data_IF_910930817911
#
_entry.id   IF_910930817911
#
_cell.length_a   1.000
_cell.length_b   1.000
_cell.length_c   1.000
_cell.angle_alpha   90.00
_cell.angle_beta   90.00
_cell.angle_gamma   90.00
#
_symmetry.space_group_name_H-M   'P 1'
#
loop_
_entity.id
_entity.type
_entity.pdbx_description
1 polymer ?
#
# COMPACT_ATOMS: atom_id res chain seq x y z
N UNK A 1 -10.90 -19.74 11.95
CA UNK A 1 -12.11 -19.16 12.07
C UNK A 1 -12.62 -18.84 10.69
N UNK A 2 -13.62 -18.26 10.19
CA UNK A 2 -13.49 -18.04 8.69
C UNK A 2 -14.04 -15.94 9.27
N UNK A 3 -13.04 -15.38 9.31
CA UNK A 3 -13.14 -13.81 9.52
C UNK A 3 -14.32 -13.82 8.47
N UNK A 4 -15.60 -12.81 8.85
CA UNK A 4 -16.80 -12.37 7.69
C UNK A 4 -15.82 -11.56 6.98
N UNK A 5 -16.52 -11.41 5.79
CA UNK A 5 -15.90 -10.45 4.30
C UNK A 5 -16.09 -8.86 5.22
N UNK A 6 -17.39 -8.55 5.96
CA UNK A 6 -17.19 -7.25 6.83
C UNK A 6 -16.14 -7.09 7.46
N UNK A 7 -15.74 -8.34 8.25
CA UNK A 7 -14.77 -8.49 9.40
C UNK A 7 -13.29 -7.18 8.77
N UNK A 8 -13.31 -7.92 7.66
CA UNK A 8 -11.93 -8.18 6.89
C UNK A 8 -12.03 -6.90 5.95
N UNK A 9 -12.80 -5.82 5.53
CA UNK A 9 -12.80 -5.20 4.81
C UNK A 9 -12.77 -3.38 6.06
N UNK A 10 -13.06 -3.86 7.28
CA UNK A 10 -12.90 -3.09 8.22
C UNK A 10 -11.21 -3.40 8.74
N UNK A 11 -10.80 -4.51 8.70
CA UNK A 11 -9.45 -4.56 8.76
C UNK A 11 -9.12 -3.73 8.05
N UNK A 12 -8.81 -4.18 6.88
CA UNK A 12 -7.70 -3.72 5.41
C UNK A 12 -7.87 -2.27 5.42
N UNK A 13 -9.87 -1.65 5.69
CA UNK A 13 -9.50 -0.16 5.54
C UNK A 13 -8.53 0.71 6.82
N UNK A 14 -8.32 -0.08 7.83
CA UNK A 14 -7.68 0.54 9.02
C UNK A 14 -6.53 0.09 8.31
N UNK A 15 -5.68 -0.55 8.22
CA UNK A 15 -4.40 -1.02 8.14
C UNK A 15 -4.23 -0.14 6.86
N UNK A 16 -4.78 0.17 5.60
CA UNK A 16 -4.35 1.26 4.70
C UNK A 16 -4.21 2.66 5.44
N UNK A 17 -4.84 3.09 6.16
CA UNK A 17 -5.17 3.94 7.06
C UNK A 17 -3.59 4.05 7.89
N UNK A 18 -3.30 3.26 8.75
CA UNK A 18 -2.16 3.04 9.62
C UNK A 18 -1.12 3.04 8.55
N UNK A 19 -0.73 2.77 8.18
CA UNK A 19 -0.11 2.58 6.49
C UNK A 19 0.44 4.20 6.28
N UNK A 20 -0.65 4.85 5.83
CA UNK A 20 -0.63 6.28 5.72
C UNK A 20 -0.42 7.16 6.68
N UNK A 21 -0.71 6.73 8.27
CA UNK A 21 -0.28 7.35 9.01
C UNK A 21 0.98 6.95 10.02
N UNK A 22 1.50 6.24 9.52
CA UNK A 22 3.15 5.73 9.41
C UNK A 22 3.55 6.84 8.70
N UNK A 23 3.67 7.17 7.76
CA UNK A 23 4.03 8.15 6.75
C UNK A 23 3.90 9.25 7.58
N UNK A 24 2.69 9.68 7.72
CA UNK A 24 2.80 11.64 8.73
C UNK A 24 3.65 11.50 9.33
N UNK A 25 3.55 10.76 10.21
CA UNK A 25 4.47 10.66 11.08
C UNK A 25 6.16 10.48 11.76
N UNK A 26 6.24 9.63 10.55
CA UNK A 26 7.29 9.73 9.52
C UNK A 26 8.11 9.76 8.59
N UNK A 27 8.71 11.00 7.98
CA UNK A 27 8.82 11.26 6.75
C UNK A 27 9.51 10.76 6.42
N UNK A 28 10.89 10.21 6.98
CA UNK A 28 12.27 9.84 6.91
C UNK A 28 12.57 8.50 7.15
N UNK A 29 11.32 7.91 7.06
CA UNK A 29 11.03 6.11 6.49
C UNK A 29 12.17 5.73 5.42
N UNK A 30 13.00 4.97 5.98
CA UNK A 30 13.84 4.63 4.70
C UNK A 30 14.04 2.94 3.92
N UNK A 31 13.30 2.03 4.38
CA UNK A 31 13.05 0.79 4.44
C UNK A 31 11.71 0.27 4.62
N UNK A 32 11.41 -0.80 3.98
CA UNK A 32 9.93 -1.59 4.49
C UNK A 32 10.59 -2.67 4.32
N UNK A 33 9.84 -3.57 5.30
CA UNK A 33 9.93 -4.84 5.22
C UNK A 33 8.69 -5.85 5.69
N UNK A 34 8.91 -6.95 5.64
CA UNK A 34 7.61 -7.96 5.94
C UNK A 34 8.13 -8.43 7.55
N UNK A 35 7.07 -8.57 8.42
CA UNK A 35 7.43 -9.23 9.79
C UNK A 35 6.69 -10.83 9.64
N UNK A 36 7.86 -11.82 9.66
CA UNK A 36 7.04 -13.15 10.02
C UNK A 36 6.28 -13.08 11.44
N UNK A 37 5.26 -13.08 11.00
CA UNK A 37 3.86 -13.65 11.94
C UNK A 37 3.11 -14.07 11.49
N UNK A 38 2.33 -15.43 11.78
CA UNK A 38 1.22 -16.31 10.95
C UNK A 38 -0.18 -15.92 11.79
N UNK A 39 0.20 -15.12 12.69
CA UNK A 39 -1.56 -15.30 13.52
C UNK A 39 -1.47 -13.63 14.04
N UNK A 40 -2.22 -13.27 13.94
CA UNK A 40 -2.37 -11.86 14.17
C UNK A 40 -2.28 -11.96 15.92
N UNK A 41 -1.74 -10.49 16.69
CA UNK A 41 -1.87 -10.63 18.28
C UNK A 41 -3.01 -9.48 17.83
N UNK A 42 -3.77 -10.31 19.61
CA UNK A 42 -4.74 -9.32 19.84
C UNK A 42 -4.74 -7.68 19.94
N UNK A 43 -5.00 -7.07 19.37
CA UNK A 43 -5.69 -5.62 19.85
C UNK A 43 -4.28 -4.73 19.35
N UNK A 44 -3.47 -5.39 18.02
CA UNK A 44 -2.35 -4.44 17.50
C UNK A 44 -2.37 -4.50 16.20
N UNK A 45 -2.09 -3.37 15.73
CA UNK A 45 -1.78 -3.27 14.30
C UNK A 45 -0.88 -3.92 13.35
N UNK A 46 -1.02 -4.49 12.11
CA UNK A 46 0.03 -5.22 12.01
C UNK A 46 1.36 -4.02 11.35
N UNK A 47 0.79 -2.87 11.69
CA UNK A 47 1.93 -2.01 10.88
C UNK A 47 2.73 -1.66 11.78
N UNK A 48 3.85 -2.01 11.94
CA UNK A 48 5.47 -1.85 13.06
C UNK A 48 6.18 -0.57 12.44
N UNK A 49 6.13 0.24 13.09
CA UNK A 49 7.46 1.51 12.68
C UNK A 49 8.53 1.37 13.47
N UNK A 50 9.91 0.93 13.89
CA UNK A 50 10.81 1.00 14.62
C UNK A 50 12.09 2.02 13.58
N UNK A 51 12.34 2.75 14.55
CA UNK A 51 13.21 4.24 13.80
C UNK A 51 12.73 4.60 12.54
N UNK A 52 13.48 4.26 11.76
CA UNK A 52 12.97 4.46 10.26
C UNK A 52 12.28 3.58 9.28
N UNK A 53 12.08 2.24 9.95
CA UNK A 53 11.72 0.94 9.23
C UNK A 53 10.22 0.83 8.76
N UNK A 54 9.45 0.45 8.46
CA UNK A 54 8.42 0.27 8.45
C UNK A 54 8.39 -1.02 8.37
N UNK A 55 7.59 -1.61 8.92
CA UNK A 55 7.24 -3.46 8.52
C UNK A 55 6.08 -3.44 8.75
N UNK A 56 5.49 -5.05 7.92
CA UNK A 56 3.99 -5.35 7.65
C UNK A 56 4.06 -6.30 8.22
N UNK A 57 3.28 -7.11 9.35
CA UNK A 57 3.66 -7.92 9.85
C UNK A 57 2.25 -8.90 8.54
N UNK A 58 3.24 -10.53 7.99
CA UNK A 58 2.81 -10.90 7.12
C UNK A 58 1.02 -11.54 7.17
N UNK A 59 0.49 -11.62 9.02
CA UNK A 59 -0.49 -12.02 8.63
C UNK A 59 -1.42 -11.51 7.73
N UNK A 60 -1.10 -10.07 7.79
CA UNK A 60 -2.24 -9.10 7.25
C UNK A 60 -2.71 -9.43 5.56
N UNK A 61 -1.44 -9.63 5.25
CA UNK A 61 -1.19 -9.49 3.64
C UNK A 61 -1.50 -10.20 2.77
N UNK A 62 -2.35 -11.34 3.69
CA UNK A 62 -3.18 -12.20 2.46
C UNK A 62 -4.28 -11.52 2.46
N UNK A 63 -4.94 -11.01 3.21
CA UNK A 63 -5.70 -9.94 3.64
C UNK A 63 -5.93 -9.32 2.83
N UNK A 64 -5.05 -8.15 3.06
CA UNK A 64 -4.57 -6.77 2.70
C UNK A 64 -4.74 -7.02 0.95
N UNK A 65 -3.59 -7.57 0.22
CA UNK A 65 -3.01 -7.73 -0.94
C UNK A 65 -4.40 -7.95 -2.14
N UNK A 66 -5.19 -9.04 -2.18
CA UNK A 66 -6.09 -8.82 -2.68
C UNK A 66 -7.48 -8.35 -2.65
N UNK A 67 -7.37 -7.40 -1.35
CA UNK A 67 -8.71 -6.21 -1.25
C UNK A 67 -8.02 -5.30 -1.94
N UNK A 68 -6.65 -4.53 -1.97
CA UNK A 68 -6.31 -3.44 -2.42
C UNK A 68 -6.31 -3.39 -4.00
N UNK A 69 -5.54 -4.99 -4.62
CA UNK A 69 -5.70 -5.35 -5.74
C UNK A 69 -7.30 -5.02 -6.37
N UNK A 70 -7.80 -5.79 -5.94
CA UNK A 70 -9.35 -5.99 -6.57
C UNK A 70 -10.57 -4.44 -6.52
N UNK A 71 -10.34 -4.04 -5.17
CA UNK A 71 -10.31 -2.42 -5.06
C UNK A 71 -9.66 -1.14 -5.98
N UNK A 72 -9.06 -1.89 -6.80
CA UNK A 72 -8.49 -0.91 -8.01
C UNK A 72 -8.83 -1.11 -8.96
N UNK A 73 -9.16 -3.43 -9.66
CA UNK A 73 -9.59 -3.24 -11.01
C UNK A 73 -11.26 -3.16 -10.88
N UNK A 74 -11.79 -2.73 -9.83
CA UNK A 74 -13.11 -2.57 -9.87
C UNK A 74 -13.59 -1.12 -9.96
N UNK A 75 -11.95 -0.17 -9.52
CA UNK A 75 -12.30 1.10 -10.01
C UNK A 75 -12.27 1.49 -11.57
N UNK A 76 -11.28 0.75 -12.17
CA UNK A 76 -10.95 0.51 -13.71
C UNK A 76 -11.77 0.42 -14.11
N UNK A 77 -12.50 -0.83 -13.60
CA UNK A 77 -13.55 -1.58 -14.70
C UNK A 77 -15.10 -0.32 -14.69
N UNK A 78 -14.82 0.86 -13.49
CA UNK A 78 -15.81 1.86 -13.20
C UNK A 78 -16.98 1.17 -12.66
N UNK A 79 -16.75 0.16 -11.77
CA UNK A 79 -17.91 -0.30 -11.56
C UNK A 79 -18.19 -0.01 -10.04
N UNK A 80 -16.90 0.28 -9.34
CA UNK A 80 -16.98 1.09 -7.99
C UNK A 80 -16.21 2.30 -7.84
N UNK A 81 -16.89 3.60 -7.60
CA UNK A 81 -16.23 4.56 -7.24
C UNK A 81 -15.29 5.00 -6.15
N UNK A 82 -14.01 5.92 -6.71
CA UNK A 82 -13.18 5.97 -5.31
C UNK A 82 -12.96 7.20 -5.66
N UNK A 83 -12.31 7.96 -4.94
CA UNK A 83 -12.15 9.24 -4.32
C UNK A 83 -10.88 9.42 -4.97
N UNK A 84 -9.88 10.69 -5.04
CA UNK A 84 -8.41 10.34 -5.47
C UNK A 84 -7.72 10.52 -4.12
N UNK A 85 -7.74 10.86 -2.89
CA UNK A 85 -7.11 10.69 -1.99
C UNK A 85 -6.89 9.02 -1.69
N UNK A 86 -8.35 8.70 -1.55
CA UNK A 86 -8.42 7.05 -1.88
C UNK A 86 -7.45 6.36 -2.70
N UNK A 87 -7.36 6.33 -3.93
CA UNK A 87 -6.65 6.25 -5.02
C UNK A 87 -5.35 6.26 -4.55
N UNK A 88 -4.67 7.14 -4.03
CA UNK A 88 -3.54 7.58 -3.81
C UNK A 88 -3.05 6.22 -2.20
N UNK A 89 -3.64 6.48 -1.54
CA UNK A 89 -3.37 5.27 -0.39
C UNK A 89 -3.73 3.65 -1.00
N UNK A 90 -4.79 3.63 -1.79
CA UNK A 90 -4.99 2.14 -2.19
C UNK A 90 -3.29 1.78 -2.80
N UNK A 91 -3.20 3.10 -4.24
CA UNK A 91 -2.30 2.46 -4.84
C UNK A 91 -0.61 2.38 -3.97
N UNK A 92 -0.40 3.66 -2.89
CA UNK A 92 0.48 3.57 -1.98
C UNK A 92 0.71 1.83 -1.06
N UNK A 93 -0.67 1.63 -0.76
CA UNK A 93 -0.38 0.30 -0.26
C UNK A 93 -0.03 -0.95 -1.29
N UNK A 94 -0.68 -1.19 -2.08
CA UNK A 94 -0.57 -1.87 -2.95
C UNK A 94 1.05 -2.02 -3.81
N UNK A 95 1.73 -1.09 -3.80
CA UNK A 95 2.93 -0.70 -4.54
C UNK A 95 3.90 -1.43 -3.57
N UNK A 96 3.97 -1.12 -2.10
CA UNK A 96 4.66 -1.32 -1.56
C UNK A 96 4.83 -2.88 -0.98
N UNK A 97 3.60 -3.54 -1.48
CA UNK A 97 3.44 -5.10 -1.23
C UNK A 97 3.97 -5.47 -2.79
N UNK A 98 3.48 -5.07 -3.72
CA UNK A 98 3.60 -5.72 -5.04
C UNK A 98 3.89 -4.27 -6.08
N UNK A 99 5.04 -4.28 -6.17
CA UNK A 99 5.84 -2.85 -6.95
C UNK A 99 5.61 -3.43 -8.78
N UNK A 100 5.53 -4.50 -8.70
CA UNK A 100 5.46 -5.05 -10.70
C UNK A 100 3.98 -4.97 -10.69
N UNK A 101 2.78 -4.50 -10.18
CA UNK A 101 1.92 -3.64 -10.87
C UNK A 101 1.24 -2.81 -11.77
N UNK A 102 1.60 -3.02 -12.94
CA UNK A 102 2.09 -1.61 -13.74
C UNK A 102 0.48 -1.01 -13.35
N UNK A 103 -0.71 -1.80 -13.75
CA UNK A 103 -1.78 -0.96 -13.47
C UNK A 103 -2.01 0.07 -12.27
N UNK A 104 -1.44 -0.20 -11.17
CA UNK A 104 -1.35 0.96 -9.96
C UNK A 104 -0.41 1.95 -10.39
N UNK A 105 1.16 1.76 -10.96
CA UNK A 105 1.89 2.79 -11.21
C UNK A 105 0.66 3.86 -12.36
N UNK A 106 0.27 3.00 -13.14
CA UNK A 106 -0.53 3.70 -14.35
C UNK A 106 -1.53 4.72 -13.54
N UNK A 107 -2.56 4.26 -12.29
CA UNK A 107 -3.17 4.92 -12.09
C UNK A 107 -2.80 6.28 -11.61
N UNK A 108 -1.08 5.99 -10.37
CA UNK A 108 -0.53 7.15 -9.82
C UNK A 108 0.31 8.45 -11.55
N UNK A 109 0.25 7.66 -12.41
CA UNK A 109 0.56 8.92 -13.26
C UNK A 109 -0.22 9.33 -13.86
N UNK A 110 -1.55 9.01 -13.90
CA UNK A 110 -3.28 10.15 -14.09
C UNK A 110 -3.10 10.86 -12.74
N UNK A 111 -2.87 10.38 -11.71
CA UNK A 111 -3.01 11.51 -10.58
C UNK A 111 -1.78 12.69 -10.51
N UNK A 112 -0.86 12.47 -10.75
CA UNK A 112 0.26 13.25 -10.84
C UNK A 112 -0.15 14.05 -11.96
N UNK A 113 -0.45 13.87 -13.59
CA UNK A 113 -1.26 14.20 -14.41
C UNK A 113 -2.34 15.32 -14.30
N UNK A 114 -3.43 15.31 -13.24
CA UNK A 114 -4.14 15.51 -12.82
C UNK A 114 -3.75 16.61 -11.33
N UNK A 115 -2.93 16.67 -11.28
CA UNK A 115 -2.16 17.59 -9.63
C UNK A 115 -2.72 17.07 -8.87
N UNK A 116 -3.13 16.10 -8.46
CA UNK A 116 -3.78 15.34 -7.06
C UNK A 116 -2.04 15.23 -6.54
N UNK A 117 -1.45 14.32 -6.84
CA UNK A 117 -0.20 13.49 -6.20
C UNK A 117 0.63 14.42 -6.70
N UNK A 118 2.22 14.26 -5.63
CA UNK A 118 3.26 14.97 -5.88
C UNK A 118 4.63 14.05 -6.15
N UNK A 119 5.06 14.48 -7.46
CA UNK A 119 6.19 13.60 -8.18
C UNK A 119 7.23 13.24 -7.27
N UNK A 120 7.13 14.22 -6.09
CA UNK A 120 8.64 13.70 -4.66
C UNK A 120 8.07 12.37 -4.35
N UNK A 121 6.23 12.36 -3.84
CA UNK A 121 6.17 11.48 -3.09
C UNK A 121 5.99 10.30 -4.00
N UNK A 122 6.20 10.38 -5.06
CA UNK A 122 6.12 9.25 -6.23
C UNK A 122 7.57 8.63 -6.04
N UNK A 123 8.28 9.86 -6.40
CA UNK A 123 9.98 8.91 -6.56
C UNK A 123 10.04 8.49 -5.10
N UNK A 124 9.37 9.16 -3.81
CA UNK A 124 9.50 8.44 -2.47
C UNK A 124 8.78 7.32 -2.57
N UNK A 125 8.25 6.35 -2.87
CA UNK A 125 7.73 5.64 -2.89
C UNK A 125 8.10 4.34 -3.55
N UNK A 126 8.52 5.01 -5.15
CA UNK A 126 9.55 3.74 -5.71
C UNK A 126 10.85 4.00 -4.68
N UNK A 127 11.18 4.77 -4.21
CA UNK A 127 12.61 4.39 -3.53
C UNK A 127 12.53 3.65 -2.57
N UNK A 128 11.32 3.86 -2.01
CA UNK A 128 10.65 2.56 -0.59
C UNK A 128 10.71 1.10 -1.58
N UNK A 129 9.77 1.24 -2.11
CA UNK A 129 9.43 -0.34 -3.06
C UNK A 129 10.75 -0.79 -3.38
N UNK A 130 12.03 -0.13 -3.69
CA UNK A 130 13.14 -0.77 -4.08
C UNK A 130 13.82 -1.01 -2.87
N UNK A 131 13.58 -1.06 -2.00
CA UNK A 131 14.49 -1.34 -0.49
C UNK A 131 14.41 -2.43 -0.63
N UNK A 132 12.80 -3.02 -0.93
CA UNK A 132 12.21 -4.64 -0.82
C UNK A 132 12.45 -5.28 -2.15
N UNK A 133 12.18 -4.54 -3.08
CA UNK A 133 12.49 -5.32 -4.42
C UNK A 133 13.44 -4.47 -5.03
N UNK A 134 14.75 -4.38 -5.10
CA UNK A 134 15.71 -3.67 -5.84
C UNK A 134 15.57 -4.36 -7.43
N UNK A 135 14.85 -5.38 -8.09
CA UNK A 135 14.82 -5.90 -9.19
C UNK A 135 13.61 -5.54 -9.83
N UNK A 136 12.56 -4.98 -9.49
CA UNK A 136 11.29 -4.80 -9.77
C UNK A 136 11.33 -3.92 -11.29
N UNK A 137 11.09 -4.60 -12.27
CA UNK A 137 10.79 -3.96 -13.14
C UNK A 137 9.89 -2.68 -13.27
N UNK A 138 8.88 -2.52 -13.24
CA UNK A 138 8.12 -1.65 -13.35
C UNK A 138 8.40 -0.53 -12.64
N UNK A 139 8.98 -0.51 -11.04
CA UNK A 139 9.69 0.67 -10.44
C UNK A 139 10.42 1.24 -11.36
N UNK A 140 11.31 0.70 -11.96
CA UNK A 140 12.25 1.52 -12.98
C UNK A 140 11.41 1.91 -13.71
N UNK A 141 10.56 1.43 -14.44
CA UNK A 141 9.97 2.16 -15.67
C UNK A 141 8.85 3.03 -15.53
N UNK A 142 8.58 3.20 -14.04
CA UNK A 142 7.72 4.22 -14.19
C UNK A 142 8.54 5.11 -13.50
N UNK A 143 9.70 5.77 -13.05
CA UNK A 143 10.56 6.68 -12.13
C UNK A 143 10.71 7.58 -13.17
#
# INVERSE_FOLDING_TARGET
MAESEEEVDVLVQRVVKDITNAFKRNPNIDEIGVIPCPEARYNRSPIVLVENKLGVESWCVKFLLPYVHNKLLLYRQRKHWLDREALVDITCTLLLLNPDFTTAWNVRKELLQCGVLNPEKDLYLGKLALTKFPKSPETWIHR
#
